data_IF_820977356467
#
_entry.id   IF_820977356467
#
_cell.length_a   1.000
_cell.length_b   1.000
_cell.length_c   1.000
_cell.angle_alpha   90.00
_cell.angle_beta   90.00
_cell.angle_gamma   90.00
#
_symmetry.space_group_name_H-M   'P 1'
#
loop_
_entity.id
_entity.type
_entity.pdbx_description
1 polymer ?
#
# COMPACT_ATOMS: atom_id res chain seq x y z
N UNK A 1 19.99 -59.22 40.76
CA UNK A 1 19.12 -57.71 40.92
C UNK A 1 19.31 -57.05 39.28
N UNK A 2 18.09 -56.72 38.96
CA UNK A 2 17.92 -56.49 37.84
C UNK A 2 17.77 -54.89 37.73
N UNK A 3 18.46 -54.03 37.38
CA UNK A 3 18.01 -52.22 37.13
C UNK A 3 17.49 -52.43 36.32
N UNK A 4 16.23 -51.96 36.06
CA UNK A 4 15.53 -51.57 34.75
C UNK A 4 16.18 -49.90 33.97
N UNK A 5 16.52 -50.13 32.88
CA UNK A 5 16.64 -48.99 32.40
C UNK A 5 15.05 -48.26 31.87
N UNK A 6 14.51 -47.08 32.95
CA UNK A 6 13.61 -46.40 32.36
C UNK A 6 13.77 -45.49 31.55
N UNK A 7 13.38 -46.06 30.21
CA UNK A 7 13.43 -45.34 29.01
C UNK A 7 12.36 -44.32 29.19
N UNK A 8 12.45 -42.88 29.46
CA UNK A 8 11.64 -41.69 29.43
C UNK A 8 11.15 -42.18 27.61
N UNK A 9 10.30 -43.02 27.36
CA UNK A 9 9.07 -42.52 25.56
C UNK A 9 8.41 -41.24 25.85
N UNK A 10 9.17 -40.15 25.87
CA UNK A 10 8.79 -38.77 25.14
C UNK A 10 8.22 -38.94 23.81
N UNK A 11 6.75 -39.19 24.07
CA UNK A 11 5.85 -39.57 22.85
C UNK A 11 5.99 -38.17 22.13
N UNK A 12 5.93 -38.82 20.54
CA UNK A 12 6.29 -37.65 19.39
C UNK A 12 5.13 -36.61 19.92
N UNK A 13 3.91 -36.92 19.93
CA UNK A 13 2.79 -35.62 20.65
C UNK A 13 3.00 -35.18 21.58
N UNK A 14 3.90 -34.64 22.40
CA UNK A 14 4.26 -33.88 23.55
C UNK A 14 5.70 -33.05 22.84
N UNK A 15 6.29 -33.38 21.83
CA UNK A 15 7.02 -32.77 21.37
C UNK A 15 6.92 -31.56 20.40
N UNK A 16 5.74 -31.93 19.32
CA UNK A 16 4.37 -31.16 19.05
C UNK A 16 3.63 -30.05 19.46
N UNK A 17 3.28 -30.35 21.32
CA UNK A 17 3.20 -28.95 21.43
C UNK A 17 3.37 -28.09 22.49
N UNK A 18 5.10 -28.50 22.79
CA UNK A 18 5.85 -27.95 23.70
C UNK A 18 6.44 -26.51 22.90
N UNK A 19 6.21 -26.58 21.20
CA UNK A 19 6.96 -26.09 20.27
C UNK A 19 5.81 -24.74 19.83
N UNK A 20 5.05 -24.85 20.24
CA UNK A 20 3.87 -23.87 20.42
C UNK A 20 3.38 -22.93 21.26
N UNK A 21 3.61 -23.40 22.79
CA UNK A 21 3.74 -21.98 23.78
C UNK A 21 5.23 -21.84 24.02
N UNK A 22 5.82 -21.40 23.30
CA UNK A 22 7.02 -20.38 23.20
C UNK A 22 6.58 -18.78 23.10
N UNK A 23 6.63 -18.44 24.62
CA UNK A 23 6.36 -16.66 24.08
C UNK A 23 6.70 -16.17 22.88
N UNK A 24 8.54 -16.43 22.28
CA UNK A 24 8.94 -16.20 21.62
C UNK A 24 8.31 -16.54 19.97
N UNK A 25 7.36 -17.40 20.13
CA UNK A 25 6.48 -17.52 18.80
C UNK A 25 5.73 -15.98 18.73
N UNK A 26 4.91 -15.88 19.91
CA UNK A 26 3.92 -14.98 19.86
C UNK A 26 4.58 -13.50 19.92
N UNK A 27 5.92 -13.51 20.26
CA UNK A 27 6.62 -11.56 19.95
C UNK A 27 7.01 -11.60 18.66
N UNK A 28 7.43 -12.90 17.99
CA UNK A 28 7.47 -12.81 16.45
C UNK A 28 6.04 -11.88 15.88
N UNK A 29 5.08 -13.11 15.60
CA UNK A 29 4.25 -12.73 15.61
C UNK A 29 3.45 -10.89 15.50
N UNK A 30 3.56 -11.07 16.68
CA UNK A 30 2.78 -9.26 17.33
C UNK A 30 4.39 -8.32 16.13
N UNK A 31 5.59 -8.67 16.30
CA UNK A 31 6.15 -7.47 15.68
C UNK A 31 5.95 -8.04 14.15
N UNK A 32 5.45 -8.66 13.26
CA UNK A 32 5.32 -8.90 11.93
C UNK A 32 3.86 -8.43 11.61
N UNK A 33 3.07 -8.38 12.68
CA UNK A 33 1.56 -7.67 12.78
C UNK A 33 1.77 -6.23 12.52
N UNK A 34 2.93 -5.80 13.73
CA UNK A 34 2.59 -3.75 14.04
C UNK A 34 3.79 -3.63 12.64
N UNK A 35 4.65 -4.40 11.78
CA UNK A 35 5.45 -4.32 10.60
C UNK A 35 4.58 -4.03 9.14
N UNK A 36 3.43 -5.28 9.33
CA UNK A 36 2.62 -5.44 7.78
C UNK A 36 1.47 -3.95 8.49
N UNK A 37 0.88 -3.65 9.57
CA UNK A 37 0.45 -1.79 9.89
C UNK A 37 1.00 -0.92 9.05
N UNK A 38 2.58 -0.94 9.39
CA UNK A 38 3.40 0.47 9.04
C UNK A 38 3.45 0.24 7.58
N UNK A 39 4.06 -1.43 6.88
CA UNK A 39 3.53 -1.50 5.51
C UNK A 39 2.43 -0.76 4.89
N UNK A 40 1.02 -1.46 5.40
CA UNK A 40 0.08 -1.30 4.78
C UNK A 40 -0.33 0.11 4.52
N UNK A 41 0.02 0.85 5.68
CA UNK A 41 -0.22 2.87 5.69
C UNK A 41 1.16 3.11 4.66
N UNK A 42 1.89 2.55 4.70
CA UNK A 42 3.29 3.33 3.83
C UNK A 42 2.39 3.25 1.87
N UNK A 43 1.85 1.74 1.94
CA UNK A 43 1.58 1.40 0.37
C UNK A 43 -0.15 2.46 0.18
N UNK A 44 -1.05 2.68 0.79
CA UNK A 44 -1.89 3.50 1.12
C UNK A 44 -1.22 5.14 0.82
N UNK A 45 -0.50 5.68 1.11
CA UNK A 45 -0.41 6.89 1.20
C UNK A 45 0.85 6.66 -0.03
N UNK A 46 1.54 6.04 -0.57
CA UNK A 46 2.21 6.20 -1.91
C UNK A 46 1.22 5.73 -3.30
N UNK A 47 -0.07 5.16 -2.64
CA UNK A 47 -1.68 5.19 -3.78
C UNK A 47 -1.65 6.10 -3.82
N UNK A 48 -2.17 7.04 -2.97
CA UNK A 48 -2.74 8.83 -2.88
C UNK A 48 -1.69 9.51 -3.28
N UNK A 49 -0.40 9.32 -3.14
CA UNK A 49 0.65 10.50 -4.04
C UNK A 49 0.62 10.34 -5.40
N UNK A 50 0.82 8.73 -5.95
CA UNK A 50 0.48 8.41 -7.37
C UNK A 50 -0.54 9.08 -7.91
N UNK A 51 -1.70 8.81 -6.96
CA UNK A 51 -3.23 9.54 -7.77
C UNK A 51 -3.40 10.94 -7.88
N UNK A 52 -2.39 11.67 -6.78
CA UNK A 52 -2.33 13.23 -6.71
C UNK A 52 -1.43 13.15 -7.85
N UNK A 53 -0.29 12.46 -8.51
CA UNK A 53 0.51 12.66 -9.27
C UNK A 53 0.09 12.33 -10.44
N UNK A 54 -1.09 11.84 -11.15
CA UNK A 54 -1.81 11.85 -12.30
C UNK A 54 -2.54 12.69 -12.59
N UNK A 55 -3.23 13.02 -11.69
CA UNK A 55 -4.30 14.04 -11.77
C UNK A 55 -3.69 15.41 -11.58
N UNK A 56 -2.55 16.03 -10.90
CA UNK A 56 -1.76 17.19 -10.62
C UNK A 56 -0.97 17.50 -12.05
N UNK A 57 -0.18 16.31 -12.41
CA UNK A 57 1.16 16.25 -13.58
C UNK A 57 0.99 15.48 -14.69
N UNK A 58 0.05 14.57 -14.54
CA UNK A 58 -0.07 13.26 -15.73
C UNK A 58 -0.14 13.80 -16.86
N UNK A 59 -0.31 13.35 -18.03
CA UNK A 59 -0.18 13.82 -19.62
C UNK A 59 -1.51 14.73 -19.63
N UNK A 60 -2.68 14.30 -19.06
CA UNK A 60 -3.57 15.19 -19.36
C UNK A 60 -3.44 16.42 -18.70
N UNK A 61 -2.64 16.63 -17.25
CA UNK A 61 -2.69 17.96 -16.35
C UNK A 61 -2.65 19.09 -17.33
N UNK A 62 -1.84 19.30 -18.12
CA UNK A 62 -1.45 21.07 -18.87
C UNK A 62 -3.19 21.37 -18.78
N UNK A 63 -3.82 20.48 -19.90
CA UNK A 63 -5.25 20.76 -19.80
C UNK A 63 -6.42 21.10 -18.97
N UNK A 64 -6.18 20.33 -17.80
CA UNK A 64 -6.40 20.41 -16.52
C UNK A 64 -6.03 22.08 -16.02
N UNK A 65 -5.11 22.11 -15.95
CA UNK A 65 -4.25 23.61 -15.59
C UNK A 65 -5.10 24.78 -16.24
N UNK A 66 -4.87 24.70 -17.64
CA UNK A 66 -5.81 25.05 -18.05
C UNK A 66 -7.36 25.96 -18.41
N UNK A 67 -7.85 24.56 -17.97
CA UNK A 67 -9.48 24.52 -17.46
C UNK A 67 -9.52 25.48 -16.21
N UNK A 68 -8.59 25.27 -15.20
CA UNK A 68 -8.91 25.87 -13.96
C UNK A 68 -8.46 26.99 -14.07
N UNK A 69 -7.65 27.99 -14.99
CA UNK A 69 -7.28 29.14 -15.13
C UNK A 69 -8.85 29.98 -15.81
N UNK A 70 -8.93 28.93 -16.69
CA UNK A 70 -10.51 29.92 -17.31
C UNK A 70 -11.33 29.40 -16.32
N UNK A 71 -12.11 28.85 -15.44
CA UNK A 71 -12.53 28.77 -14.12
C UNK A 71 -12.50 29.71 -13.22
N UNK A 72 -10.56 30.47 -12.96
CA UNK A 72 -10.55 31.40 -11.87
C UNK A 72 -10.97 32.74 -13.10
N UNK A 73 -10.70 32.55 -14.20
CA UNK A 73 -11.24 34.02 -14.76
C UNK A 73 -12.85 33.95 -14.67
N UNK A 74 -13.70 33.04 -15.13
CA UNK A 74 -15.06 33.49 -14.82
C UNK A 74 -15.36 33.76 -13.29
N UNK A 75 -14.78 33.13 -12.28
CA UNK A 75 -14.88 33.44 -10.91
C UNK A 75 -14.71 35.19 -10.17
N UNK A 76 -13.51 35.40 -10.89
CA UNK A 76 -12.87 36.54 -10.83
C UNK A 76 -13.73 38.06 -11.59
N UNK A 77 -14.45 37.34 -12.78
CA UNK A 77 -15.28 38.05 -13.22
C UNK A 77 -16.69 38.13 -12.39
N UNK A 78 -17.03 37.31 -12.06
CA UNK A 78 -18.31 37.33 -11.42
C UNK A 78 -18.17 38.05 -10.05
N UNK A 79 -17.24 38.06 -9.44
CA UNK A 79 -16.61 38.38 -8.10
C UNK A 79 -16.81 40.03 -7.98
N UNK A 80 -16.06 40.18 -9.43
CA UNK A 80 -15.61 42.10 -9.52
C UNK A 80 -17.29 42.34 -10.12
N UNK A 81 -18.25 41.67 -10.62
CA UNK A 81 -19.79 42.62 -11.14
C UNK A 81 -20.23 42.40 -9.49
N UNK A 82 -20.32 41.65 -9.10
CA UNK A 82 -21.07 41.62 -7.40
C UNK A 82 -20.29 42.41 -7.13
N UNK A 83 -18.67 42.95 -6.87
CA UNK A 83 -18.38 43.85 -5.49
C UNK A 83 -18.88 45.46 -6.14
N UNK A 84 -18.96 45.15 -7.53
CA UNK A 84 -18.99 47.28 -8.66
C UNK A 84 -20.90 47.22 -8.30
N UNK A 85 -21.58 45.91 -8.17
CA UNK A 85 -23.15 46.32 -7.93
C UNK A 85 -23.10 46.65 -6.47
N UNK A 86 -22.47 46.34 -5.14
CA UNK A 86 -22.69 46.19 -4.14
C UNK A 86 -21.95 47.79 -3.53
N UNK A 87 -21.00 48.11 -3.99
CA UNK A 87 -20.53 49.15 -3.36
C UNK A 87 -20.77 50.29 -4.81
N UNK A 88 -21.84 50.44 -5.56
CA UNK A 88 -22.11 51.39 -6.70
C UNK A 88 -21.18 52.12 -6.77
N UNK A 89 -19.83 51.27 -7.17
CA UNK A 89 -18.72 51.72 -7.89
C UNK A 89 -18.40 50.86 -9.52
N UNK A 90 -17.95 52.08 -10.51
CA UNK A 90 -17.67 51.75 -11.53
C UNK A 90 -16.11 51.68 -12.04
N UNK A 91 -15.54 51.09 -12.46
CA UNK A 91 -14.01 50.77 -12.31
C UNK A 91 -14.03 50.68 -13.95
N UNK A 92 -13.05 51.93 -14.14
CA UNK A 92 -12.39 52.06 -15.77
C UNK A 92 -12.11 50.84 -15.90
N UNK A 93 -12.56 50.86 -17.50
CA UNK A 93 -12.13 49.55 -18.33
C UNK A 93 -10.63 49.17 -18.27
N UNK A 94 -9.65 50.47 -18.28
CA UNK A 94 -8.16 49.85 -18.09
C UNK A 94 -8.11 49.02 -16.33
N UNK A 95 -8.74 49.23 -15.50
CA UNK A 95 -8.34 48.69 -14.28
C UNK A 95 -8.70 46.91 -14.22
N UNK A 96 -9.70 46.94 -14.98
CA UNK A 96 -10.61 45.16 -15.49
C UNK A 96 -9.13 44.46 -16.07
N UNK A 97 -8.77 45.61 -17.31
CA UNK A 97 -7.44 44.81 -18.23
C UNK A 97 -5.97 44.46 -17.26
N UNK A 98 -5.96 45.48 -16.17
CA UNK A 98 -4.97 45.56 -15.22
C UNK A 98 -4.50 44.41 -14.54
N UNK A 99 -6.21 44.13 -13.81
CA UNK A 99 -6.51 43.09 -12.86
C UNK A 99 -6.46 41.07 -13.74
N UNK A 100 -6.57 41.71 -14.68
CA UNK A 100 -6.35 40.21 -15.88
C UNK A 100 -5.22 40.15 -15.90
N UNK A 101 -4.42 41.13 -16.16
CA UNK A 101 -2.72 40.69 -16.62
C UNK A 101 -2.27 40.22 -15.39
N UNK A 102 -2.55 40.83 -14.41
CA UNK A 102 -2.17 40.59 -12.41
C UNK A 102 -2.06 39.10 -12.61
N UNK A 103 -3.40 38.64 -12.93
CA UNK A 103 -4.00 37.13 -12.79
C UNK A 103 -3.12 36.30 -13.41
N UNK A 104 -2.88 36.26 -14.62
CA UNK A 104 -2.18 36.05 -16.00
C UNK A 104 -0.78 35.64 -15.47
N UNK A 105 -0.21 36.77 -14.67
CA UNK A 105 1.33 36.88 -14.13
C UNK A 105 0.92 35.89 -13.61
N UNK A 106 0.12 35.38 -12.24
CA UNK A 106 0.28 35.27 -11.69
C UNK A 106 0.08 33.29 -11.89
N UNK A 107 -0.51 33.09 -12.78
CA UNK A 107 -0.78 31.55 -13.11
C UNK A 107 0.85 31.41 -13.98
N UNK A 108 1.15 32.14 -15.03
CA UNK A 108 2.35 32.24 -15.29
C UNK A 108 3.82 31.33 -14.61
N UNK A 109 3.64 32.10 -13.51
CA UNK A 109 4.75 32.10 -12.05
C UNK A 109 4.24 30.64 -11.46
N UNK A 110 3.02 30.42 -11.32
CA UNK A 110 2.50 29.05 -10.79
C UNK A 110 2.74 27.95 -11.85
N UNK A 111 2.71 28.42 -13.02
CA UNK A 111 3.33 27.24 -13.64
C UNK A 111 4.67 27.08 -14.50
N UNK A 112 5.61 27.95 -13.94
CA UNK A 112 7.10 27.78 -14.06
C UNK A 112 7.40 26.88 -12.18
N UNK A 113 6.44 26.92 -11.54
CA UNK A 113 6.66 26.23 -10.05
C UNK A 113 6.30 24.55 -10.20
N UNK A 114 5.23 23.93 -11.68
CA UNK A 114 4.95 23.27 -11.98
C UNK A 114 6.05 22.04 -11.60
N UNK A 115 7.20 21.98 -12.46
CA UNK A 115 8.16 21.27 -12.49
C UNK A 115 8.80 20.78 -11.16
N UNK A 116 8.83 22.44 -10.27
CA UNK A 116 9.28 22.26 -9.23
C UNK A 116 8.56 21.31 -8.16
N UNK A 117 7.21 21.25 -8.19
CA UNK A 117 5.92 20.45 -7.42
C UNK A 117 6.05 19.18 -7.89
N UNK A 118 6.37 19.13 -9.43
CA UNK A 118 6.33 17.76 -9.69
C UNK A 118 7.18 16.83 -9.42
N UNK A 119 8.78 17.17 -9.60
CA UNK A 119 9.93 16.71 -8.49
C UNK A 119 9.89 16.66 -7.26
N UNK A 120 9.16 17.52 -6.18
CA UNK A 120 8.97 17.31 -5.13
C UNK A 120 7.81 15.86 -4.80
N UNK A 121 7.12 16.43 -5.52
CA UNK A 121 6.34 15.23 -5.39
C UNK A 121 6.42 13.31 -5.81
N UNK A 122 7.41 13.60 -6.96
CA UNK A 122 8.32 12.37 -7.37
C UNK A 122 9.36 11.76 -6.33
N UNK A 123 10.32 12.81 -5.63
CA UNK A 123 10.62 12.40 -3.98
C UNK A 123 10.17 12.17 -3.06
N UNK A 124 8.48 12.49 -2.82
CA UNK A 124 8.34 11.90 -1.72
C UNK A 124 7.64 10.52 -2.15
N UNK A 125 7.20 10.27 -3.46
CA UNK A 125 6.39 8.86 -3.75
C UNK A 125 8.06 8.12 -3.70
N UNK A 126 9.32 8.42 -4.14
CA UNK A 126 10.29 7.74 -4.13
C UNK A 126 10.60 7.41 -2.06
N UNK A 127 10.63 8.07 -1.74
CA UNK A 127 10.71 8.17 -0.36
C UNK A 127 9.71 6.86 0.43
N UNK A 128 8.36 6.96 -0.20
CA UNK A 128 8.00 6.37 0.27
C UNK A 128 7.61 5.02 -0.11
N UNK A 129 8.09 4.43 -1.36
CA UNK A 129 8.41 3.84 -2.17
C UNK A 129 9.44 2.83 -1.07
N UNK A 130 10.66 3.38 -1.38
CA UNK A 130 11.92 3.22 -0.58
C UNK A 130 11.28 2.31 0.91
N UNK A 131 10.38 3.33 1.80
CA UNK A 131 10.74 2.95 3.06
C UNK A 131 9.70 1.54 3.28
N UNK A 132 8.58 1.64 2.19
CA UNK A 132 7.45 0.77 1.71
C UNK A 132 8.35 -0.61 1.49
N UNK A 133 9.54 -0.80 0.68
CA UNK A 133 10.61 -1.65 0.48
C UNK A 133 10.99 -2.33 1.63
N UNK A 134 11.82 -1.64 2.53
CA UNK A 134 12.61 -1.66 3.83
C UNK A 134 11.69 -2.68 4.45
N UNK A 135 10.58 -1.91 4.71
CA UNK A 135 9.48 -2.79 5.82
C UNK A 135 9.13 -4.25 5.32
N UNK A 136 8.91 -4.14 4.01
CA UNK A 136 8.52 -5.84 3.05
C UNK A 136 9.86 -6.60 3.48
N UNK A 137 11.06 -5.87 2.97
CA UNK A 137 12.42 -6.36 3.99
C UNK A 137 12.59 -7.44 4.92
N UNK A 138 12.08 -6.16 6.06
CA UNK A 138 12.13 -6.86 7.46
C UNK A 138 11.25 -7.56 7.79
N UNK A 139 9.88 -7.50 7.33
CA UNK A 139 8.57 -8.47 7.42
C UNK A 139 8.79 -9.75 6.69
N UNK A 140 9.76 -9.65 5.54
CA UNK A 140 10.37 -11.44 4.88
C UNK A 140 11.23 -12.00 5.86
N UNK A 141 12.19 -11.08 6.57
CA UNK A 141 13.00 -11.54 7.56
C UNK A 141 12.09 -12.43 8.42
N UNK A 142 10.67 -11.85 9.32
CA UNK A 142 10.32 -11.99 10.22
C UNK A 142 9.62 -13.04 10.09
N UNK A 143 8.71 -13.34 9.09
CA UNK A 143 8.27 -14.24 8.18
C UNK A 143 9.20 -15.37 7.93
N UNK A 144 10.36 -15.59 7.86
CA UNK A 144 11.24 -16.52 7.41
C UNK A 144 11.54 -16.83 9.02
N UNK A 145 11.17 -16.66 9.85
CA UNK A 145 11.46 -17.07 11.20
C UNK A 145 10.06 -17.56 12.15
N UNK A 146 9.10 -17.39 11.50
CA UNK A 146 7.73 -17.95 11.66
C UNK A 146 6.73 -18.31 10.80
N UNK A 147 6.57 -17.62 9.99
CA UNK A 147 5.16 -17.70 9.15
C UNK A 147 6.13 -18.78 7.74
N UNK A 148 6.63 -18.62 7.16
CA UNK A 148 7.24 -19.31 6.36
C UNK A 148 7.31 -20.71 6.68
N UNK A 149 7.60 -20.98 8.34
CA UNK A 149 7.88 -22.23 8.87
C UNK A 149 6.97 -23.02 8.60
N UNK A 150 5.86 -22.34 9.25
CA UNK A 150 4.18 -22.63 9.76
C UNK A 150 3.34 -22.94 8.33
N UNK A 151 3.96 -22.69 6.81
CA UNK A 151 3.06 -22.53 5.56
C UNK A 151 3.60 -23.83 5.02
N UNK A 152 5.32 -24.11 4.75
CA UNK A 152 5.61 -25.25 4.46
C UNK A 152 5.41 -26.55 5.36
N UNK A 153 5.42 -26.35 6.61
CA UNK A 153 4.48 -27.31 7.82
C UNK A 153 3.70 -27.53 7.31
N UNK A 154 2.18 -27.02 6.77
CA UNK A 154 0.91 -27.20 6.77
C UNK A 154 1.08 -27.31 4.98
N UNK A 155 1.72 -27.37 4.13
CA UNK A 155 1.73 -27.16 2.79
C UNK A 155 1.34 -29.04 2.56
N UNK A 156 0.03 -28.69 1.49
CA UNK A 156 -0.42 -28.16 0.75
C UNK A 156 -1.69 -27.11 1.72
N UNK A 157 -1.77 -25.91 1.25
CA UNK A 157 -2.82 -24.55 1.99
C UNK A 157 -3.18 -23.59 1.22
N UNK A 158 -4.39 -23.41 1.84
CA UNK A 158 -5.04 -22.03 0.64
C UNK A 158 -4.29 -21.14 1.44
N UNK A 159 -4.56 -20.08 0.68
CA UNK A 159 -4.48 -18.09 1.24
C UNK A 159 -5.73 -18.15 2.73
N UNK A 160 -6.57 -18.97 2.24
CA UNK A 160 -7.72 -18.63 3.46
C UNK A 160 -7.45 -19.63 4.71
N UNK A 161 -6.76 -20.36 4.81
CA UNK A 161 -6.62 -20.92 5.68
C UNK A 161 -5.53 -20.22 6.49
N UNK A 162 -4.50 -19.97 5.57
CA UNK A 162 -3.42 -19.17 6.20
C UNK A 162 -4.17 -18.23 7.02
N UNK A 163 -4.48 -17.23 6.16
CA UNK A 163 -5.68 -16.19 6.94
C UNK A 163 -5.95 -16.47 8.43
N UNK A 164 -7.17 -17.65 8.03
CA UNK A 164 -8.08 -18.29 9.69
C UNK A 164 -6.64 -18.43 10.58
N UNK A 165 -5.97 -18.88 10.58
CA UNK A 165 -4.80 -19.61 10.82
C UNK A 165 -4.23 -18.32 12.15
N UNK A 166 -3.82 -16.96 11.45
CA UNK A 166 -3.75 -15.66 11.90
C UNK A 166 -4.43 -15.37 12.46
N UNK A 167 -5.89 -15.85 12.94
CA UNK A 167 -7.13 -15.41 13.48
C UNK A 167 -7.74 -14.01 12.50
N UNK A 168 -7.27 -13.82 11.31
CA UNK A 168 -7.92 -12.87 10.42
C UNK A 168 -7.13 -11.66 10.67
N UNK A 169 -6.35 -11.26 11.67
CA UNK A 169 -5.65 -10.14 11.98
C UNK A 169 -5.26 -9.80 10.78
N UNK A 170 -3.64 -10.36 9.80
CA UNK A 170 -3.23 -9.72 8.39
C UNK A 170 -3.95 -9.40 7.92
N UNK A 171 -3.88 -8.43 6.76
CA UNK A 171 -4.77 -8.36 5.45
C UNK A 171 -4.06 -9.38 4.75
N UNK A 172 -5.41 -9.60 3.73
CA UNK A 172 -4.87 -11.12 2.65
C UNK A 172 -4.09 -10.67 1.76
N UNK A 173 -3.56 -9.22 0.90
CA UNK A 173 -2.68 -8.82 0.27
C UNK A 173 -1.61 -8.62 0.84
N UNK A 174 -0.90 -8.36 2.13
CA UNK A 174 0.10 -8.45 3.01
C UNK A 174 0.86 -9.93 2.79
N UNK A 175 -0.37 -11.12 3.33
CA UNK A 175 -0.34 -12.09 3.47
C UNK A 175 0.06 -12.71 1.89
N UNK A 176 -0.66 -12.29 0.69
CA UNK A 176 -0.15 -13.03 -0.30
C UNK A 176 1.26 -12.56 -0.91
N UNK A 177 1.61 -11.23 -0.70
CA UNK A 177 3.07 -10.88 -1.23
C UNK A 177 4.14 -11.11 -0.49
N UNK A 178 4.21 -11.71 1.10
CA UNK A 178 5.23 -12.27 1.83
C UNK A 178 4.88 -13.76 0.75
N UNK A 179 3.82 -14.46 0.96
CA UNK A 179 4.25 -15.82 0.00
C UNK A 179 4.62 -15.72 -1.42
N UNK A 180 4.23 -14.53 -2.37
CA UNK A 180 4.63 -14.59 -3.38
C UNK A 180 6.24 -14.44 -3.44
N UNK A 181 7.19 -14.10 -2.09
CA UNK A 181 8.57 -13.96 -2.54
C UNK A 181 9.28 -15.54 -1.73
N UNK A 182 8.39 -16.12 -1.63
CA UNK A 182 8.41 -17.76 -1.08
C UNK A 182 8.66 -18.53 -2.62
N UNK A 183 7.22 -17.60 -3.40
CA UNK A 183 7.23 -18.24 -4.65
C UNK A 183 8.18 -18.18 -5.45
N UNK A 184 9.02 -16.70 -5.96
CA UNK A 184 9.71 -16.13 -6.80
C UNK A 184 11.04 -16.77 -6.09
N UNK A 185 11.42 -16.73 -5.02
CA UNK A 185 12.40 -17.62 -4.29
C UNK A 185 12.53 -18.90 -4.68
N UNK A 186 11.36 -19.99 -4.96
CA UNK A 186 11.10 -21.27 -5.94
C UNK A 186 11.11 -22.04 -4.84
N UNK A 187 10.35 -22.00 -3.68
CA UNK A 187 10.55 -22.84 -2.44
C UNK A 187 9.21 -22.82 -2.04
N UNK A 188 7.95 -22.23 -2.75
CA UNK A 188 6.69 -22.27 -2.62
C UNK A 188 6.25 -22.39 -4.46
N UNK A 189 5.26 -23.64 -4.51
CA UNK A 189 4.40 -23.32 -6.16
C UNK A 189 3.39 -23.35 -5.66
N UNK A 190 2.46 -22.50 -6.86
CA UNK A 190 1.49 -22.53 -7.01
C UNK A 190 0.27 -23.39 -7.23
N UNK A 191 -0.27 -24.02 -6.61
CA UNK A 191 -1.16 -25.05 -6.89
C UNK A 191 -1.69 -25.14 -8.28
N UNK A 192 -2.99 -24.30 -8.80
CA UNK A 192 -3.40 -25.00 -9.68
C UNK A 192 -4.07 -23.34 -10.42
N UNK A 193 -4.35 -22.25 -9.69
CA UNK A 193 -4.31 -21.27 -10.29
C UNK A 193 -3.14 -19.66 -10.18
N UNK A 194 -2.96 -19.30 -10.83
CA UNK A 194 -1.82 -17.69 -10.08
C UNK A 194 -2.99 -17.00 -10.57
N UNK A 195 -3.31 -16.35 -9.42
CA UNK A 195 -3.97 -14.78 -9.90
C UNK A 195 -2.88 -14.07 -9.16
N UNK A 196 -3.43 -13.17 -10.77
CA UNK A 196 -2.43 -12.06 -10.79
C UNK A 196 -2.86 -10.50 -9.91
N UNK A 197 -2.95 -10.74 -8.91
CA UNK A 197 -3.88 -9.83 -7.57
C UNK A 197 -2.55 -8.24 -7.39
N UNK A 198 -1.76 -8.65 -7.75
CA UNK A 198 -0.41 -8.00 -7.93
C UNK A 198 -0.78 -6.51 -8.51
N UNK A 199 -1.39 -6.51 -9.74
CA UNK A 199 -2.48 -5.13 -10.19
C UNK A 199 -2.84 -4.03 -9.56
N UNK A 200 -4.12 -4.80 -8.69
CA UNK A 200 -4.91 -4.00 -8.12
C UNK A 200 -4.65 -2.54 -7.32
N UNK A 201 -5.43 -1.77 -6.94
CA UNK A 201 -4.96 -0.88 -5.78
C UNK A 201 -5.13 -2.05 -4.55
N UNK A 202 -4.97 -1.43 -3.49
CA UNK A 202 -4.55 -2.16 -2.35
C UNK A 202 -6.17 -2.29 -1.49
N UNK A 203 -6.72 -1.11 -1.36
CA UNK A 203 -8.30 -1.27 -1.07
C UNK A 203 -9.33 -2.02 -1.87
N UNK A 204 -8.88 -2.40 -2.89
CA UNK A 204 -9.49 -3.11 -4.00
C UNK A 204 -9.28 -4.84 -3.98
N UNK A 205 -7.74 -5.02 -3.32
CA UNK A 205 -6.74 -6.07 -3.88
C UNK A 205 -7.33 -7.12 -2.69
N UNK A 206 -7.76 -6.76 -1.53
CA UNK A 206 -8.50 -7.39 -0.22
C UNK A 206 -9.71 -7.94 -0.44
N UNK A 207 -10.11 -7.12 -0.72
CA UNK A 207 -11.78 -7.35 -1.04
C UNK A 207 -12.14 -8.20 -2.45
N UNK A 208 -11.06 -8.02 -3.05
CA UNK A 208 -10.72 -9.22 -4.51
C UNK A 208 -10.50 -10.18 -3.91
N UNK A 209 -9.18 -10.35 -3.63
CA UNK A 209 -8.44 -11.74 -2.68
C UNK A 209 -9.56 -12.11 -2.00
N UNK A 210 -10.38 -11.63 -0.98
CA UNK A 210 -11.57 -12.37 -0.30
C UNK A 210 -12.05 -13.47 -1.45
N UNK A 211 -12.28 -13.21 -2.55
CA UNK A 211 -13.50 -14.21 -3.52
C UNK A 211 -12.36 -15.14 -3.83
N UNK A 212 -11.12 -14.97 -3.82
CA UNK A 212 -9.86 -16.02 -4.76
C UNK A 212 -9.10 -16.54 -3.82
N UNK A 213 -9.54 -16.26 -1.97
CA UNK A 213 -8.47 -16.62 -1.35
C UNK A 213 -8.63 -18.08 -1.33
N UNK A 214 -9.81 -18.99 -1.44
CA UNK A 214 -10.17 -20.49 -1.54
C UNK A 214 -9.16 -20.95 -2.34
N UNK A 215 -8.82 -20.71 -3.78
CA UNK A 215 -8.26 -21.30 -4.61
C UNK A 215 -6.94 -21.12 -4.75
N UNK A 216 -6.35 -20.04 -4.05
CA UNK A 216 -5.07 -19.39 -3.92
C UNK A 216 -4.39 -20.94 -3.50
N UNK A 217 -3.99 -21.47 -3.82
CA UNK A 217 -3.20 -22.74 -3.17
C UNK A 217 -1.55 -22.78 -2.92
N UNK A 218 -0.86 -22.99 -1.95
CA UNK A 218 0.52 -22.62 -1.78
C UNK A 218 0.75 -24.52 -1.55
N UNK A 219 1.89 -25.04 -2.21
CA UNK A 219 2.90 -25.89 -2.06
C UNK A 219 4.03 -26.16 -1.31
N UNK A 220 4.44 -26.94 -1.03
CA UNK A 220 6.07 -26.64 -0.75
C UNK A 220 6.66 -27.70 -1.52
N UNK A 221 7.93 -27.14 -1.57
CA UNK A 221 9.19 -27.71 -2.28
C UNK A 221 10.16 -28.24 -1.65
N UNK A 222 10.19 -27.93 -0.37
CA UNK A 222 10.81 -28.44 0.88
C UNK A 222 10.75 -29.27 1.53
#
# INVERSE_FOLDING_TARGET
MSSILKTDSLDAKDINEKYFDTHESLDVYKQLKQREQTWWKSRQQLTLLRERQMFWFGDHSFMMWLLWQLVSYIVVAMVLMLLSKLLDISLPLWQYIALFVIQTLIFIVMLSFKDRFARQLQYKINQADLSREETLNEMTILASDSLYRDVHAKAPITLKQIYRYYNAEFHLASLHRLLQKEVDAGRLMYGEQKVEADILPLELADDALKEYARDIIYKSLI
#
